data_IF_533680939840
#
_entry.id   IF_533680939840
#
_cell.length_a   1.000
_cell.length_b   1.000
_cell.length_c   1.000
_cell.angle_alpha   90.00
_cell.angle_beta   90.00
_cell.angle_gamma   90.00
#
_symmetry.space_group_name_H-M   'P 1'
#
loop_
_entity.id
_entity.type
_entity.pdbx_description
1 polymer ?
#
# COMPACT_ATOMS: atom_id res chain seq x y z
N UNK A 1 -25.19 -20.32 47.86
CA UNK A 1 -23.95 -20.17 46.81
C UNK A 1 -22.50 -21.24 46.12
N UNK A 2 -23.15 -21.76 45.17
CA UNK A 2 -22.57 -22.98 44.01
C UNK A 2 -22.93 -22.13 42.80
N UNK A 3 -23.33 -20.73 42.58
CA UNK A 3 -23.69 -20.54 41.09
C UNK A 3 -22.88 -19.66 40.62
N UNK A 4 -21.72 -18.71 41.93
CA UNK A 4 -21.70 -17.90 41.12
C UNK A 4 -20.13 -17.96 41.12
N UNK A 5 -19.46 -19.51 41.29
CA UNK A 5 -18.16 -19.54 40.68
C UNK A 5 -18.14 -20.14 38.99
N UNK A 6 -18.94 -20.70 38.70
CA UNK A 6 -19.27 -21.73 37.22
C UNK A 6 -18.71 -20.78 36.06
N UNK A 7 -19.32 -19.27 36.65
CA UNK A 7 -19.19 -17.92 35.63
C UNK A 7 -17.93 -17.38 35.16
N UNK A 8 -17.24 -17.38 36.24
CA UNK A 8 -16.01 -17.53 35.91
C UNK A 8 -14.45 -18.20 35.12
N UNK A 9 -15.25 -19.51 35.83
CA UNK A 9 -14.10 -20.20 34.83
C UNK A 9 -14.43 -20.79 33.57
N UNK A 10 -15.85 -20.04 32.54
CA UNK A 10 -16.33 -20.11 31.35
C UNK A 10 -15.89 -18.90 30.58
N UNK A 11 -15.70 -17.58 31.14
CA UNK A 11 -14.78 -16.77 30.61
C UNK A 11 -13.48 -17.04 30.47
N UNK A 12 -12.38 -17.10 31.65
CA UNK A 12 -11.19 -17.69 31.25
C UNK A 12 -10.97 -18.96 30.20
N UNK A 13 -11.73 -19.31 30.04
CA UNK A 13 -11.42 -20.93 28.57
C UNK A 13 -11.91 -20.42 27.69
N UNK A 14 -12.74 -19.12 27.36
CA UNK A 14 -12.85 -18.42 26.35
C UNK A 14 -11.64 -17.59 26.03
N UNK A 15 -11.11 -16.71 26.75
CA UNK A 15 -9.78 -15.96 26.47
C UNK A 15 -8.42 -16.55 26.01
N UNK A 16 -8.06 -18.14 26.39
CA UNK A 16 -6.52 -18.85 25.78
C UNK A 16 -7.40 -19.28 24.04
N UNK A 17 -8.25 -18.98 23.46
CA UNK A 17 -8.33 -20.07 21.82
C UNK A 17 -8.28 -18.62 21.13
N UNK A 18 -7.79 -17.38 21.50
CA UNK A 18 -7.82 -16.42 20.46
C UNK A 18 -6.51 -16.29 20.82
N UNK A 19 -5.54 -17.34 19.56
CA UNK A 19 -4.17 -17.00 19.81
C UNK A 19 -4.12 -16.06 18.62
N UNK A 20 -2.65 -15.03 18.76
CA UNK A 20 -2.17 -14.07 17.67
C UNK A 20 -2.62 -14.43 16.07
N UNK A 21 -3.42 -13.88 15.75
CA UNK A 21 -3.77 -13.78 14.12
C UNK A 21 -2.69 -13.77 13.75
N UNK A 22 -2.05 -14.54 13.21
CA UNK A 22 -1.03 -14.65 11.89
C UNK A 22 -1.09 -13.63 10.96
N UNK A 23 -1.42 -12.43 10.96
CA UNK A 23 -1.10 -11.51 10.01
C UNK A 23 -0.23 -12.11 8.79
N UNK A 24 -1.10 -12.47 7.47
CA UNK A 24 0.13 -13.13 6.03
C UNK A 24 0.79 -12.12 5.85
N UNK A 25 1.96 -12.98 5.21
CA UNK A 25 2.96 -12.07 4.60
C UNK A 25 2.60 -10.74 3.88
N UNK A 26 3.09 -10.03 3.86
CA UNK A 26 2.93 -8.61 2.95
C UNK A 26 3.65 -8.89 1.32
N UNK A 27 2.42 -8.93 0.49
CA UNK A 27 3.56 -9.50 -0.87
C UNK A 27 3.48 -8.19 -1.11
N UNK A 28 4.60 -8.17 -2.03
CA UNK A 28 5.45 -7.03 -2.46
C UNK A 28 5.99 -7.16 -3.86
N UNK A 29 5.69 -6.75 -5.19
CA UNK A 29 5.99 -7.17 -6.77
C UNK A 29 6.83 -5.68 -7.26
N UNK A 30 8.40 -5.73 -7.14
CA UNK A 30 9.11 -4.73 -8.01
C UNK A 30 9.00 -4.76 -9.49
N UNK A 31 8.44 -3.92 -9.65
CA UNK A 31 8.29 -4.15 -11.39
C UNK A 31 9.09 -3.16 -12.22
N UNK A 32 10.08 -3.43 -13.30
CA UNK A 32 11.03 -2.79 -13.87
C UNK A 32 11.71 -2.86 -14.84
N UNK A 33 13.05 -2.44 -14.86
CA UNK A 33 13.81 -3.32 -16.10
C UNK A 33 14.87 -3.40 -15.57
N UNK A 34 16.00 -3.52 -16.37
CA UNK A 34 17.63 -3.68 -15.90
C UNK A 34 17.91 -3.13 -13.90
N UNK A 35 17.44 -2.41 -13.96
CA UNK A 35 18.28 -1.49 -12.18
C UNK A 35 17.23 -2.17 -11.56
N UNK A 36 15.81 -3.25 -11.78
CA UNK A 36 15.08 -4.07 -11.17
C UNK A 36 15.67 -5.67 -10.80
N UNK A 37 15.86 -6.04 -12.32
CA UNK A 37 16.75 -6.83 -11.85
C UNK A 37 17.69 -7.25 -11.41
N UNK A 38 18.52 -6.03 -11.32
CA UNK A 38 20.16 -5.96 -10.44
C UNK A 38 21.11 -6.62 -11.52
N UNK A 39 20.89 -6.09 -12.99
CA UNK A 39 21.72 -6.24 -13.91
C UNK A 39 23.35 -5.47 -13.57
N UNK A 40 24.01 -6.87 -13.53
CA UNK A 40 25.40 -6.21 -12.88
C UNK A 40 25.79 -6.18 -11.35
N UNK A 41 25.09 -6.73 -10.43
CA UNK A 41 24.81 -6.96 -9.42
C UNK A 41 24.72 -8.36 -8.85
N UNK A 42 24.18 -8.98 -9.83
CA UNK A 42 23.35 -9.72 -9.05
C UNK A 42 21.86 -10.13 -8.49
N UNK A 43 21.25 -10.79 -8.50
CA UNK A 43 20.01 -11.11 -8.08
C UNK A 43 19.74 -10.71 -6.17
N UNK A 44 20.53 -12.01 -5.86
CA UNK A 44 20.85 -11.53 -4.16
C UNK A 44 21.09 -9.96 -3.90
N UNK A 45 21.51 -9.02 -4.55
CA UNK A 45 22.16 -8.20 -4.59
C UNK A 45 21.25 -6.68 -4.80
N UNK A 46 20.34 -7.48 -5.40
CA UNK A 46 19.28 -6.84 -6.68
C UNK A 46 18.66 -5.76 -5.03
N UNK A 47 17.77 -4.47 -5.48
CA UNK A 47 16.99 -4.21 -4.16
C UNK A 47 15.63 -4.72 -3.73
N UNK A 48 15.49 -5.36 -4.77
CA UNK A 48 14.12 -6.21 -4.24
C UNK A 48 14.34 -7.26 -3.21
N UNK A 49 15.75 -8.26 -3.43
CA UNK A 49 15.79 -9.14 -2.67
C UNK A 49 16.58 -8.62 -1.11
N UNK A 50 17.22 -7.46 -0.97
CA UNK A 50 17.91 -6.80 -0.13
C UNK A 50 16.59 -5.93 0.55
N UNK A 51 15.83 -5.44 -0.08
CA UNK A 51 14.43 -4.65 0.79
C UNK A 51 13.39 -6.27 1.13
N UNK A 52 13.37 -7.38 0.88
CA UNK A 52 13.21 -8.35 1.59
C UNK A 52 13.60 -8.64 2.88
N UNK A 53 14.83 -8.74 3.01
CA UNK A 53 15.96 -9.06 3.88
C UNK A 53 15.54 -7.86 5.33
N UNK A 54 15.67 -6.87 4.43
CA UNK A 54 15.88 -5.44 5.51
C UNK A 54 13.88 -5.47 6.22
N UNK A 55 12.72 -5.93 5.57
CA UNK A 55 11.46 -5.67 5.95
C UNK A 55 11.83 -6.91 7.15
N UNK A 56 12.42 -8.02 6.96
CA UNK A 56 12.17 -9.26 7.61
C UNK A 56 13.19 -8.87 8.81
N UNK A 57 14.10 -8.18 8.87
CA UNK A 57 14.95 -7.69 10.10
C UNK A 57 14.17 -6.53 11.27
N UNK A 58 13.41 -6.12 10.31
CA UNK A 58 12.02 -4.78 10.99
C UNK A 58 11.21 -5.26 11.34
N UNK A 59 11.25 -6.96 11.69
CA UNK A 59 10.03 -7.54 11.71
C UNK A 59 8.51 -7.65 11.12
N UNK A 60 9.17 -7.36 9.91
CA UNK A 60 7.81 -7.06 8.78
C UNK A 60 7.63 -8.62 7.92
N UNK A 61 7.11 -9.67 8.14
CA UNK A 61 7.08 -10.93 7.16
C UNK A 61 6.86 -10.35 5.92
N UNK A 62 7.52 -10.46 4.91
CA UNK A 62 7.29 -9.31 4.04
C UNK A 62 7.89 -11.10 2.82
N UNK A 63 7.01 -10.53 1.71
CA UNK A 63 7.11 -11.72 0.28
C UNK A 63 7.67 -10.22 -0.74
N UNK A 64 9.12 -10.33 -1.29
CA UNK A 64 9.86 -9.28 -2.38
C UNK A 64 9.49 -10.40 -3.91
N UNK A 65 8.92 -9.89 -4.90
CA UNK A 65 9.08 -11.05 -6.20
C UNK A 65 9.98 -9.45 -6.60
N UNK A 66 11.08 -10.01 -7.56
CA UNK A 66 11.36 -9.13 -9.11
C UNK A 66 10.80 -9.64 -9.88
N UNK A 67 10.06 -8.57 -10.74
CA UNK A 67 9.54 -8.91 -11.88
C UNK A 67 10.54 -7.44 -12.39
N UNK A 68 11.25 -7.17 -13.05
CA UNK A 68 12.69 -6.77 -13.57
C UNK A 68 12.63 -7.42 -15.19
N UNK A 69 12.38 -6.44 -15.89
CA UNK A 69 13.00 -7.34 -17.09
C UNK A 69 14.35 -6.35 -17.82
N UNK A 70 15.58 -6.87 -18.31
CA UNK A 70 16.49 -6.03 -18.97
C UNK A 70 16.00 -5.83 -20.14
N UNK A 71 16.07 -3.91 -20.28
CA UNK A 71 15.53 -3.63 -21.54
C UNK A 71 14.39 -3.16 -21.36
N UNK A 72 13.63 -3.71 -20.65
CA UNK A 72 12.22 -3.12 -20.53
C UNK A 72 11.85 -1.47 -20.61
N UNK A 73 10.90 -1.39 -21.29
CA UNK A 73 10.38 0.35 -21.57
C UNK A 73 8.95 0.47 -20.46
N UNK A 74 8.06 1.30 -20.55
CA UNK A 74 6.93 1.43 -19.93
C UNK A 74 5.81 1.25 -20.27
N UNK A 75 5.78 0.91 -21.82
CA UNK A 75 5.11 0.48 -22.42
C UNK A 75 4.92 -1.08 -22.22
N UNK A 76 6.09 -1.70 -22.20
CA UNK A 76 6.44 -3.05 -21.89
C UNK A 76 5.74 -3.77 -20.32
N UNK A 77 6.28 -2.22 -19.58
CA UNK A 77 5.97 -2.87 -17.92
C UNK A 77 4.40 -2.69 -17.78
N UNK A 78 3.70 -2.09 -18.82
CA UNK A 78 2.36 -2.08 -18.55
C UNK A 78 1.25 -2.85 -19.71
N UNK A 79 2.09 -3.63 -20.43
CA UNK A 79 1.63 -4.72 -21.55
C UNK A 79 1.71 -5.58 -20.23
N UNK A 80 2.86 -6.00 -19.60
CA UNK A 80 2.81 -7.47 -18.75
C UNK A 80 2.30 -7.21 -17.41
N UNK A 81 1.47 -6.12 -17.34
CA UNK A 81 0.91 -5.58 -15.37
C UNK A 81 0.39 -6.28 -14.85
N UNK A 82 -0.69 -7.60 -15.56
CA UNK A 82 -1.42 -8.43 -15.02
C UNK A 82 -0.62 -9.24 -14.58
N UNK A 83 0.29 -10.12 -15.95
CA UNK A 83 0.82 -11.39 -15.46
C UNK A 83 1.83 -11.01 -14.43
N UNK A 84 2.42 -10.04 -14.63
CA UNK A 84 3.74 -9.81 -13.13
C UNK A 84 3.02 -9.66 -12.22
N UNK A 85 1.73 -8.97 -11.31
CA UNK A 85 1.08 -8.43 -10.41
C UNK A 85 0.20 -9.38 -10.13
N UNK A 86 0.25 -10.95 -9.87
CA UNK A 86 -0.58 -11.85 -9.27
C UNK A 86 -1.76 -10.97 -7.91
N UNK A 87 -2.92 -11.75 -8.66
CA UNK A 87 -3.89 -11.46 -7.16
C UNK A 87 -3.38 -11.77 -5.65
N UNK A 88 -3.37 -10.63 -4.58
CA UNK A 88 -2.99 -10.76 -3.70
C UNK A 88 -1.65 -9.60 -2.72
N UNK A 89 -1.56 -9.15 -4.11
CA UNK A 89 -0.80 -8.38 -4.30
C UNK A 89 -0.82 -7.26 -3.37
N UNK A 90 0.00 -6.87 -1.99
CA UNK A 90 -0.23 -5.44 -1.61
C UNK A 90 0.31 -3.75 -2.01
N UNK A 91 1.53 -4.64 -2.44
CA UNK A 91 2.28 -3.40 -3.11
C UNK A 91 3.24 -3.39 -4.33
N UNK A 92 2.89 -2.31 -5.08
CA UNK A 92 3.63 -2.73 -6.48
C UNK A 92 4.62 -1.40 -6.21
N UNK A 93 6.12 -1.92 -6.32
CA UNK A 93 7.47 -0.85 -6.54
C UNK A 93 7.65 -0.72 -7.70
N UNK A 94 6.96 0.42 -8.71
CA UNK A 94 6.82 0.58 -10.10
C UNK A 94 8.27 1.57 -10.19
N UNK A 95 9.48 0.75 -10.75
CA UNK A 95 10.38 1.62 -11.56
C UNK A 95 10.66 1.50 -12.91
N UNK A 96 10.03 3.02 -13.19
CA UNK A 96 9.92 2.79 -14.48
C UNK A 96 11.14 3.33 -15.38
N UNK A 97 12.33 3.58 -15.07
CA UNK A 97 13.95 3.49 -15.53
C UNK A 97 13.66 4.70 -16.40
N UNK A 98 14.79 4.88 -17.10
CA UNK A 98 15.31 5.92 -18.24
C UNK A 98 14.82 5.48 -20.09
N UNK A 99 14.69 4.33 -19.87
CA UNK A 99 14.53 3.28 -21.27
C UNK A 99 13.74 3.96 -22.48
N UNK A 100 12.68 4.58 -21.72
CA UNK A 100 11.66 4.82 -23.04
C UNK A 100 12.58 6.32 -23.41
N UNK A 101 13.05 7.07 -22.98
CA UNK A 101 14.39 8.41 -23.48
C UNK A 101 14.96 7.47 -24.13
N UNK A 102 15.58 6.43 -24.03
CA UNK A 102 16.50 6.03 -24.25
C UNK A 102 16.25 5.21 -26.23
N UNK A 103 15.31 4.68 -26.22
CA UNK A 103 15.22 3.63 -27.18
C UNK A 103 13.97 4.48 -28.08
N UNK A 104 13.86 5.77 -28.26
CA UNK A 104 12.86 6.30 -29.17
C UNK A 104 11.71 6.41 -28.54
N UNK A 105 11.33 6.28 -27.20
CA UNK A 105 10.03 7.03 -26.60
C UNK A 105 10.10 8.63 -26.23
N UNK A 106 9.05 9.11 -25.91
CA UNK A 106 8.61 10.37 -25.52
C UNK A 106 8.29 10.72 -24.18
N UNK A 107 8.84 11.54 -23.31
CA UNK A 107 8.28 11.85 -22.06
C UNK A 107 6.62 12.23 -21.38
N UNK A 108 6.23 12.30 -22.89
CA UNK A 108 4.66 12.27 -22.93
C UNK A 108 3.93 10.70 -22.83
N UNK A 109 4.30 9.79 -23.50
CA UNK A 109 4.48 8.39 -23.30
C UNK A 109 4.62 7.77 -22.20
N UNK A 110 6.14 7.77 -21.65
CA UNK A 110 6.09 7.31 -20.39
C UNK A 110 5.15 7.83 -19.57
N UNK A 111 5.08 8.92 -19.41
CA UNK A 111 4.23 9.13 -18.15
C UNK A 111 2.73 9.27 -18.22
N UNK A 112 2.36 8.71 -19.90
CA UNK A 112 0.98 8.49 -19.72
C UNK A 112 0.87 6.89 -19.11
N UNK A 113 1.74 6.24 -19.93
CA UNK A 113 2.18 4.76 -19.08
C UNK A 113 1.92 4.62 -17.76
N UNK A 114 2.99 5.09 -17.27
CA UNK A 114 2.88 5.11 -15.73
C UNK A 114 1.64 5.65 -15.06
N UNK A 115 0.87 6.56 -15.43
CA UNK A 115 -0.31 7.28 -14.63
C UNK A 115 -1.92 5.77 -15.14
N UNK A 116 -1.39 5.21 -16.32
CA UNK A 116 -2.43 4.09 -16.77
C UNK A 116 -2.15 3.25 -15.61
N UNK A 117 -1.06 2.30 -15.78
CA UNK A 117 -0.47 1.61 -14.68
C UNK A 117 -0.84 1.69 -13.36
N UNK A 118 -1.10 2.77 -12.58
CA UNK A 118 -1.13 3.33 -11.20
C UNK A 118 -2.62 2.86 -11.11
N UNK A 119 -3.30 3.61 -12.26
CA UNK A 119 -4.38 3.82 -12.14
C UNK A 119 -5.16 2.42 -11.81
N UNK A 120 -4.32 1.05 -12.87
CA UNK A 120 -5.06 -0.64 -13.10
C UNK A 120 -4.80 -0.84 -11.57
N UNK A 121 -3.25 -0.63 -10.83
CA UNK A 121 -3.28 -0.99 -9.69
C UNK A 121 -4.05 -0.58 -8.55
N UNK A 122 -4.63 0.67 -8.43
CA UNK A 122 -4.84 1.16 -7.46
C UNK A 122 -6.58 0.60 -7.74
N UNK A 123 -7.16 0.52 -8.58
CA UNK A 123 -8.39 -0.38 -9.09
C UNK A 123 -8.52 -1.30 -8.64
N UNK A 124 -7.18 -2.22 -8.17
CA UNK A 124 -7.56 -3.57 -7.77
C UNK A 124 -7.35 -2.81 -6.13
N UNK A 125 -7.17 -2.14 -5.68
CA UNK A 125 -6.73 -1.65 -4.30
C UNK A 125 -5.44 -2.32 -3.55
N UNK A 126 -4.23 -2.30 -4.89
CA UNK A 126 -3.27 -2.45 -4.66
C UNK A 126 -2.32 -0.70 -4.35
N UNK A 127 -1.30 -0.24 -3.33
CA UNK A 127 -0.78 0.37 -3.37
C UNK A 127 0.42 0.89 -4.32
N UNK A 128 0.86 1.51 -4.85
CA UNK A 128 1.98 1.86 -5.78
C UNK A 128 2.82 2.80 -5.13
N UNK A 129 3.80 2.43 -5.15
CA UNK A 129 5.21 3.45 -4.84
C UNK A 129 5.89 3.25 -5.84
N UNK A 130 6.01 4.57 -6.63
CA UNK A 130 6.51 5.04 -7.66
C UNK A 130 8.05 5.31 -7.51
N UNK A 131 9.23 4.35 -7.50
CA UNK A 131 10.39 4.96 -7.44
C UNK A 131 11.35 5.28 -8.47
N UNK A 132 11.26 6.38 -9.05
CA UNK A 132 12.02 7.13 -10.12
C UNK A 132 13.09 8.07 -9.38
N UNK A 133 14.55 7.58 -8.99
CA UNK A 133 15.57 8.29 -8.47
C UNK A 133 16.07 9.40 -9.67
N UNK A 134 15.94 10.94 -9.25
CA UNK A 134 16.77 11.48 -10.23
C UNK A 134 16.70 13.44 -9.21
N UNK A 135 18.30 13.36 -9.67
CA UNK A 135 19.00 12.83 -10.12
C UNK A 135 19.60 11.89 -9.41
N UNK A 136 20.46 10.85 -9.52
CA UNK A 136 21.30 9.51 -8.92
C UNK A 136 22.67 9.90 -8.76
N UNK A 137 23.50 10.45 -7.56
CA UNK A 137 25.12 10.38 -7.46
C UNK A 137 25.64 9.31 -8.92
N UNK A 138 26.87 10.04 -9.36
CA UNK A 138 27.48 9.19 -10.08
C UNK A 138 28.16 8.05 -9.46
N UNK A 139 28.37 8.02 -7.89
CA UNK A 139 29.23 6.80 -7.56
C UNK A 139 28.42 5.84 -7.29
N UNK A 140 27.30 6.20 -7.70
CA UNK A 140 26.12 4.94 -7.65
C UNK A 140 25.40 3.87 -8.41
N UNK A 141 26.32 4.46 -9.91
CA UNK A 141 26.52 3.76 -10.88
C UNK A 141 27.71 2.56 -11.29
N UNK A 142 27.25 1.80 -12.35
CA UNK A 142 28.34 1.12 -12.49
C UNK A 142 29.29 1.72 -13.56
N UNK A 143 30.33 1.27 -13.75
CA UNK A 143 31.34 1.65 -14.94
C UNK A 143 30.61 2.54 -16.25
N UNK A 144 29.39 1.79 -16.82
CA UNK A 144 28.52 1.91 -17.99
C UNK A 144 27.69 3.39 -17.56
N UNK A 145 27.55 3.80 -16.11
CA UNK A 145 27.18 5.30 -16.29
C UNK A 145 25.35 5.19 -16.46
N UNK A 146 24.98 3.65 -16.24
CA UNK A 146 23.47 3.41 -16.80
C UNK A 146 23.08 2.57 -15.24
N UNK A 147 23.34 1.62 -15.18
CA UNK A 147 23.03 0.31 -14.05
C UNK A 147 23.49 0.97 -12.53
N UNK A 148 22.94 0.37 -11.91
CA UNK A 148 23.07 1.07 -10.37
C UNK A 148 23.73 -0.58 -9.80
N UNK A 149 25.32 0.13 -8.95
CA UNK A 149 25.83 -0.88 -8.24
C UNK A 149 25.37 -1.24 -7.13
N UNK A 150 25.88 -2.18 -5.71
CA UNK A 150 25.63 -2.44 -5.28
C UNK A 150 24.90 -1.31 -4.07
N UNK A 151 26.07 -0.49 -3.87
CA UNK A 151 26.08 0.72 -2.79
C UNK A 151 23.96 1.19 -3.17
N UNK A 152 23.99 1.62 -4.41
CA UNK A 152 22.88 1.82 -5.12
C UNK A 152 21.53 1.68 -4.96
N UNK A 153 21.70 -0.31 -5.23
CA UNK A 153 20.78 -0.42 -4.71
C UNK A 153 20.08 -0.71 -3.42
N UNK A 154 21.72 -1.34 -2.27
CA UNK A 154 21.16 -0.98 -0.55
C UNK A 154 20.72 0.44 -0.59
N UNK A 155 20.83 1.32 -0.90
CA UNK A 155 20.41 2.55 -0.61
C UNK A 155 18.69 2.69 -0.77
N UNK A 156 18.49 2.38 -2.44
CA UNK A 156 17.13 2.01 -2.61
C UNK A 156 16.39 0.84 -1.79
N UNK A 157 16.80 0.05 -1.76
CA UNK A 157 15.99 -0.86 -0.48
C UNK A 157 15.79 -0.39 1.42
N UNK A 158 16.89 0.27 1.02
CA UNK A 158 16.84 0.84 2.88
C UNK A 158 15.64 1.88 2.98
N UNK A 159 15.32 2.90 1.90
CA UNK A 159 14.54 4.00 1.48
C UNK A 159 13.25 3.31 1.68
N UNK A 160 13.05 2.12 0.68
CA UNK A 160 12.08 1.70 0.72
C UNK A 160 11.57 1.09 1.52
N UNK A 161 12.19 0.52 2.42
CA UNK A 161 11.94 -0.40 3.94
C UNK A 161 11.61 0.50 5.13
N UNK A 162 12.31 1.44 4.83
CA UNK A 162 11.63 3.19 6.16
C UNK A 162 10.07 3.54 5.54
N UNK A 163 10.23 3.69 4.49
CA UNK A 163 8.57 4.00 3.78
C UNK A 163 7.40 3.02 4.41
N UNK A 164 7.88 1.99 3.55
CA UNK A 164 7.30 0.49 3.50
C UNK A 164 6.56 0.35 5.27
N UNK A 165 7.48 0.28 6.25
CA UNK A 165 7.55 0.11 7.91
C UNK A 165 6.93 1.30 8.55
N UNK A 166 7.01 2.00 7.92
CA UNK A 166 5.99 3.65 8.32
C UNK A 166 4.86 3.62 8.48
N UNK A 167 4.71 3.08 7.09
CA UNK A 167 2.99 2.75 6.89
C UNK A 167 2.32 1.27 7.23
N UNK A 168 3.04 0.64 7.83
CA UNK A 168 2.75 -0.72 8.39
C UNK A 168 2.72 -0.39 9.68
N UNK A 169 3.11 0.21 10.46
CA UNK A 169 2.88 0.86 12.21
C UNK A 169 1.59 1.27 11.67
N UNK A 170 0.48 0.47 13.04
CA UNK A 170 -0.92 0.51 12.69
C UNK A 170 -1.15 2.08 13.98
N UNK A 171 -1.60 3.30 13.54
CA UNK A 171 -1.96 4.38 13.86
C UNK A 171 -2.07 4.11 15.14
N UNK A 172 -1.68 5.08 15.78
CA UNK A 172 -1.69 4.95 17.45
C UNK A 172 -3.41 4.99 17.63
N UNK A 173 -3.97 3.94 18.72
CA UNK A 173 -4.78 3.67 18.70
C UNK A 173 -5.76 4.66 18.97
N UNK A 174 -6.65 5.82 18.49
CA UNK A 174 -7.27 6.40 19.29
C UNK A 174 -8.17 6.01 20.19
N UNK A 175 -7.61 6.96 21.62
CA UNK A 175 -8.21 6.46 22.31
C UNK A 175 -9.70 6.52 22.26
N UNK A 176 -10.74 5.57 21.84
CA UNK A 176 -12.25 6.29 21.84
C UNK A 176 -12.60 6.23 23.32
N UNK A 177 -12.27 7.30 23.67
CA UNK A 177 -12.80 8.33 25.47
C UNK A 177 -14.44 7.45 25.23
N UNK A 178 -14.45 6.72 25.94
CA UNK A 178 -16.13 5.81 26.20
C UNK A 178 -16.39 7.19 26.43
N UNK A 179 -18.23 6.70 26.05
CA UNK A 179 -18.94 8.07 25.87
C UNK A 179 -19.70 8.28 27.77
N UNK A 180 -19.01 9.45 27.99
CA UNK A 180 -19.51 9.73 29.78
C UNK A 180 -21.20 9.67 30.01
N UNK A 181 -21.68 8.13 30.25
CA UNK A 181 -23.12 8.64 31.02
C UNK A 181 -23.66 9.43 31.14
N UNK A 182 -24.24 10.45 30.56
CA UNK A 182 -24.94 11.30 30.46
C UNK A 182 -26.28 10.63 31.53
N UNK A 183 -26.57 11.13 32.53
CA UNK A 183 -27.92 10.69 33.78
C UNK A 183 -28.80 11.55 32.85
N UNK A 184 -29.76 10.86 32.33
CA UNK A 184 -31.14 11.55 31.83
C UNK A 184 -31.90 11.80 33.35
N UNK A 185 -32.32 12.94 33.27
CA UNK A 185 -32.74 13.82 34.56
C UNK A 185 -34.56 13.17 33.74
N UNK A 186 -35.27 12.49 34.32
CA UNK A 186 -36.88 12.61 33.61
C UNK A 186 -37.64 13.78 34.66
N UNK A 187 -37.67 14.84 34.25
CA UNK A 187 -39.07 15.45 34.11
C UNK A 187 -39.72 15.44 33.58
N UNK A 188 -41.28 15.48 33.73
CA UNK A 188 -42.42 15.23 32.64
C UNK A 188 -42.66 17.17 32.83
N UNK A 189 -43.21 17.38 31.41
CA UNK A 189 -44.68 18.15 31.44
C UNK A 189 -44.96 17.95 29.79
N UNK A 190 -45.76 17.28 29.35
CA UNK A 190 -46.87 17.45 27.70
C UNK A 190 -47.88 18.53 28.46
N UNK A 191 -48.94 19.22 27.87
CA UNK A 191 -49.36 18.98 26.58
C UNK A 191 -49.66 20.35 25.83
N UNK A 192 -49.71 20.64 24.73
CA UNK A 192 -51.07 21.33 24.14
C UNK A 192 -50.94 21.83 22.68
N UNK A 193 -51.27 21.23 21.29
CA UNK A 193 -52.10 21.52 20.67
C UNK A 193 -52.17 22.57 19.97
N UNK A 194 -51.91 22.76 18.58
CA UNK A 194 -53.01 23.63 17.76
C UNK A 194 -52.78 23.32 16.51
N UNK A 195 -52.91 22.50 15.34
CA UNK A 195 -54.04 23.08 14.06
C UNK A 195 -52.85 23.66 12.58
N UNK A 196 -52.90 22.65 11.98
CA UNK A 196 -53.08 23.31 10.75
C UNK A 196 -53.95 23.55 10.04
N UNK A 197 -54.04 24.34 8.85
CA UNK A 197 -53.66 24.00 7.40
C UNK A 197 -53.38 24.78 6.57
N UNK A 198 -52.66 23.92 4.58
CA UNK A 198 -53.21 24.25 4.00
C UNK A 198 -52.24 24.87 3.17
N UNK A 199 -51.99 24.11 1.69
CA UNK A 199 -51.72 24.32 0.27
C UNK A 199 -51.19 25.56 -0.39
N UNK A 200 -50.21 25.73 -1.24
CA UNK A 200 -50.69 24.74 -2.89
C UNK A 200 -49.31 24.81 -3.76
N UNK A 201 -49.26 24.05 -4.81
CA UNK A 201 -48.50 24.07 -6.08
C UNK A 201 -49.25 24.90 -6.85
N UNK A 202 -48.76 25.21 -8.30
CA UNK A 202 -47.69 24.43 -9.11
C UNK A 202 -47.09 25.15 -9.88
N UNK A 203 -46.75 24.53 -11.24
CA UNK A 203 -46.52 24.98 -12.66
C UNK A 203 -45.31 25.71 -12.60
N UNK A 204 -44.56 25.05 -13.98
CA UNK A 204 -44.41 24.92 -15.19
C UNK A 204 -43.98 25.73 -16.34
N UNK A 205 -42.53 25.48 -16.90
CA UNK A 205 -42.86 25.77 -18.48
C UNK A 205 -41.04 26.27 -18.75
N UNK A 206 -40.84 25.11 -19.60
CA UNK A 206 -40.16 24.80 -20.62
C UNK A 206 -40.48 26.00 -21.70
N UNK A 207 -39.30 26.40 -22.59
CA UNK A 207 -38.70 25.75 -22.84
C UNK A 207 -37.23 25.97 -23.35
#
# INVERSE_FOLDING_TARGET
MALRSCACIIAAVLALAAGPLQARPLNIVAIGASNTTGFGVGEQNAYPAVLQRLLRQKGIDAHVTNAGVNGDVTSGMRNRLDAAVPNGTDIVILQPGGNDLRFFGTKQARTANIAAMMQRLHARGIRVIVYDPDPVPRDFYQWDGIHFNAAAHAKIAATLAAQIATAAKPAPAAQIAAPSATSIDTSSTAPSSTAAPSTAAPTSSKP
#
